data_IF_094989059404
#
_entry.id   IF_094989059404
#
_cell.length_a   1.000
_cell.length_b   1.000
_cell.length_c   1.000
_cell.angle_alpha   90.00
_cell.angle_beta   90.00
_cell.angle_gamma   90.00
#
_symmetry.space_group_name_H-M   'P 1'
#
loop_
_entity.id
_entity.type
_entity.pdbx_description
1 polymer ?
#
# COMPACT_ATOMS: atom_id res chain seq x y z
N UNK A 1 -3.76 -6.11 -22.91
CA UNK A 1 -3.25 -5.93 -21.98
C UNK A 1 -2.98 -7.10 -21.10
N UNK A 2 -3.69 -8.08 -20.71
CA UNK A 2 -3.40 -9.46 -20.34
C UNK A 2 -2.45 -10.41 -21.21
N UNK A 3 -2.72 -10.13 -22.41
CA UNK A 3 -1.74 -11.41 -23.00
C UNK A 3 -0.34 -10.61 -23.67
N UNK A 4 -0.19 -9.25 -23.47
CA UNK A 4 0.87 -8.81 -23.50
C UNK A 4 1.25 -8.85 -22.25
N UNK A 5 0.81 -8.61 -21.01
CA UNK A 5 1.34 -8.72 -19.59
C UNK A 5 2.19 -10.66 -19.58
N UNK A 6 1.08 -11.42 -20.18
CA UNK A 6 1.76 -12.88 -20.13
C UNK A 6 3.21 -13.07 -21.27
N UNK A 7 2.91 -12.19 -21.72
CA UNK A 7 3.89 -12.49 -22.70
C UNK A 7 5.16 -11.96 -22.71
N UNK A 8 5.18 -10.47 -22.23
CA UNK A 8 6.39 -10.13 -21.23
C UNK A 8 7.31 -10.89 -20.06
N UNK A 9 6.01 -11.40 -19.07
CA UNK A 9 6.21 -12.23 -18.00
C UNK A 9 7.01 -13.94 -18.36
N UNK A 10 6.37 -14.56 -19.64
CA UNK A 10 6.96 -15.54 -19.93
C UNK A 10 8.58 -15.25 -20.31
N UNK A 11 8.96 -13.80 -21.36
CA UNK A 11 10.38 -12.94 -21.31
C UNK A 11 10.34 -12.94 -20.33
N UNK A 12 10.45 -12.91 -18.86
CA UNK A 12 10.95 -13.17 -17.94
C UNK A 12 11.29 -11.53 -17.43
N UNK A 13 10.70 -10.40 -18.89
CA UNK A 13 10.36 -8.65 -18.61
C UNK A 13 9.42 -8.80 -17.05
N UNK A 14 9.86 -8.68 -16.20
CA UNK A 14 8.52 -8.88 -15.05
C UNK A 14 8.32 -7.73 -14.67
N UNK A 15 9.38 -6.21 -14.13
CA UNK A 15 8.83 -4.83 -14.30
C UNK A 15 7.77 -4.91 -15.68
N UNK A 16 8.08 -4.66 -16.25
CA UNK A 16 6.70 -4.47 -17.87
C UNK A 16 5.67 -5.04 -17.40
N UNK A 17 5.79 -6.46 -17.29
CA UNK A 17 4.67 -7.39 -17.20
C UNK A 17 3.43 -6.80 -15.95
N UNK A 18 4.94 -6.32 -14.97
CA UNK A 18 3.73 -5.76 -13.89
C UNK A 18 3.03 -4.49 -14.33
N UNK A 19 3.57 -3.69 -14.87
CA UNK A 19 2.75 -2.70 -15.73
C UNK A 19 1.66 -2.61 -16.35
N UNK A 20 1.62 -3.84 -16.84
CA UNK A 20 0.58 -4.17 -17.89
C UNK A 20 -0.49 -4.91 -16.98
N UNK A 21 -0.18 -5.71 -15.98
CA UNK A 21 -0.98 -6.28 -14.68
C UNK A 21 -1.64 -5.48 -14.43
N UNK A 22 -0.79 -4.15 -13.55
CA UNK A 22 -1.52 -3.45 -12.79
C UNK A 22 -2.40 -2.79 -13.49
N UNK A 23 -2.16 -2.29 -14.50
CA UNK A 23 -3.34 -1.56 -15.52
C UNK A 23 -4.23 -2.36 -15.98
N UNK A 24 -4.50 -3.94 -15.96
CA UNK A 24 -5.49 -5.32 -16.08
C UNK A 24 -6.26 -5.08 -14.81
N UNK A 25 -5.46 -5.16 -13.59
CA UNK A 25 -6.34 -4.78 -12.27
C UNK A 25 -7.20 -3.55 -12.14
N UNK A 26 -6.62 -2.46 -12.38
CA UNK A 26 -7.14 -1.00 -12.70
C UNK A 26 -8.51 -0.82 -13.57
N UNK A 27 -8.24 -1.57 -14.07
CA UNK A 27 -9.38 -1.55 -15.54
C UNK A 27 -11.01 -2.76 -14.98
N UNK A 28 -10.16 -4.07 -14.60
CA UNK A 28 -11.22 -4.97 -14.04
C UNK A 28 -12.01 -4.34 -12.78
N UNK A 29 -11.31 -3.17 -11.81
CA UNK A 29 -11.61 -3.04 -10.98
C UNK A 29 -13.23 -1.98 -11.34
N UNK A 30 -12.02 -1.11 -12.45
CA UNK A 30 -12.92 0.10 -13.04
C UNK A 30 -14.67 -0.68 -13.22
N UNK A 31 -14.03 -1.71 -14.21
CA UNK A 31 -15.64 -1.95 -15.39
C UNK A 31 -16.03 -2.86 -14.07
N UNK A 32 -16.20 -3.11 -13.27
CA UNK A 32 -16.77 -3.83 -12.02
C UNK A 32 -16.55 -5.47 -12.65
N UNK A 33 -15.58 -6.11 -13.00
CA UNK A 33 -15.57 -7.35 -13.59
C UNK A 33 -15.94 -8.12 -12.41
N UNK A 34 -15.95 -9.61 -12.83
CA UNK A 34 -16.24 -10.10 -11.90
C UNK A 34 -15.38 -10.68 -10.97
N UNK A 35 -15.85 -10.91 -9.60
CA UNK A 35 -14.99 -11.09 -8.37
C UNK A 35 -13.53 -12.34 -9.10
N UNK A 36 -13.60 -13.03 -9.82
CA UNK A 36 -12.36 -14.17 -10.15
C UNK A 36 -11.97 -13.39 -11.28
N UNK A 37 -11.71 -12.28 -11.74
CA UNK A 37 -11.75 -11.86 -12.92
C UNK A 37 -10.48 -10.58 -12.27
N UNK A 38 -10.96 -9.90 -11.36
CA UNK A 38 -10.28 -9.28 -10.58
C UNK A 38 -8.84 -9.73 -10.10
N UNK A 39 -9.35 -10.71 -8.96
CA UNK A 39 -8.70 -11.93 -8.44
C UNK A 39 -7.38 -12.19 -9.00
N UNK A 40 -7.75 -12.64 -10.82
CA UNK A 40 -6.66 -13.43 -11.16
C UNK A 40 -5.62 -11.81 -11.68
N UNK A 41 -6.55 -10.78 -12.11
CA UNK A 41 -5.50 -9.30 -12.69
C UNK A 41 -5.00 -9.08 -11.04
N UNK A 42 -4.97 -9.24 -10.06
CA UNK A 42 -4.17 -8.91 -8.30
C UNK A 42 -3.33 -10.41 -8.53
N UNK A 43 -3.52 -11.60 -8.74
CA UNK A 43 -2.56 -12.52 -8.77
C UNK A 43 -1.21 -12.44 -9.50
N UNK A 44 -1.61 -12.20 -10.38
CA UNK A 44 -0.45 -11.50 -11.82
C UNK A 44 0.27 -10.78 -11.66
N UNK A 45 0.14 -9.69 -10.94
CA UNK A 45 0.87 -8.79 -10.43
C UNK A 45 1.72 -9.18 -9.17
N UNK A 46 1.21 -9.87 -8.37
CA UNK A 46 1.97 -10.66 -7.52
C UNK A 46 2.86 -11.41 -7.51
N UNK A 47 2.55 -12.12 -9.12
CA UNK A 47 3.23 -13.45 -9.38
C UNK A 47 4.87 -12.34 -9.95
N UNK A 48 4.83 -11.30 -10.49
CA UNK A 48 5.71 -10.75 -11.06
C UNK A 48 6.56 -10.14 -9.41
N UNK A 49 6.10 -9.94 -8.86
CA UNK A 49 6.62 -9.93 -7.26
C UNK A 49 6.97 -11.02 -6.89
N UNK A 50 6.96 -12.07 -7.02
CA UNK A 50 7.34 -12.94 -6.39
C UNK A 50 8.40 -13.62 -7.24
N UNK A 51 8.73 -13.21 -8.66
CA UNK A 51 9.75 -13.32 -9.71
C UNK A 51 10.97 -12.21 -9.27
N UNK A 52 10.68 -11.16 -8.99
CA UNK A 52 11.69 -10.67 -8.38
C UNK A 52 12.01 -10.61 -6.96
N UNK A 53 11.82 -11.65 -6.09
CA UNK A 53 12.00 -11.67 -4.86
C UNK A 53 11.48 -10.83 -3.67
N UNK A 54 10.35 -9.68 -4.31
CA UNK A 54 9.85 -8.76 -3.18
C UNK A 54 8.42 -9.53 -2.57
N UNK A 55 9.10 -10.41 -1.17
CA UNK A 55 8.23 -11.10 -0.84
C UNK A 55 6.95 -10.33 -0.07
N UNK A 56 7.02 -8.98 0.20
CA UNK A 56 6.45 -8.38 1.29
C UNK A 56 5.05 -7.62 0.29
N UNK A 57 5.75 -7.39 -0.90
CA UNK A 57 4.95 -6.84 -2.11
C UNK A 57 3.84 -7.49 -2.35
N UNK A 58 4.41 -8.56 -2.81
CA UNK A 58 3.98 -9.80 -2.92
C UNK A 58 2.86 -10.05 -2.23
N UNK A 59 2.76 -10.29 -1.04
CA UNK A 59 1.47 -10.70 -0.01
C UNK A 59 1.15 -9.48 -0.14
N UNK A 60 1.20 -8.21 -0.12
CA UNK A 60 0.33 -7.06 -0.23
C UNK A 60 -0.77 -7.14 -1.13
N UNK A 61 -0.22 -7.38 -2.21
CA UNK A 61 -1.54 -8.09 -3.34
C UNK A 61 -2.43 -9.32 -3.28
N UNK A 62 -1.33 -10.04 -2.85
CA UNK A 62 -2.41 -11.17 -2.26
C UNK A 62 -3.59 -11.59 -1.51
N UNK A 63 -3.52 -10.33 -0.38
CA UNK A 63 -4.11 -9.84 0.42
C UNK A 63 -5.49 -9.10 0.15
N UNK A 64 -5.41 -8.58 -1.14
CA UNK A 64 -6.51 -8.23 -1.56
C UNK A 64 -7.78 -8.76 -1.86
N UNK A 65 -7.84 -9.79 -1.98
CA UNK A 65 -8.38 -10.99 -2.18
C UNK A 65 -7.78 -12.46 -1.62
N UNK A 66 -7.77 -12.74 -0.12
CA UNK A 66 -7.20 -13.29 0.42
C UNK A 66 -7.51 -15.18 0.60
N UNK A 67 -9.17 -14.93 0.49
CA UNK A 67 -9.77 -16.12 0.13
C UNK A 67 -9.85 -16.80 -1.27
N UNK A 68 -9.35 -15.97 -1.83
CA UNK A 68 -9.37 -16.66 -3.43
C UNK A 68 -8.14 -18.32 -3.63
N UNK A 69 -8.59 -18.80 -4.60
CA UNK A 69 -7.81 -20.10 -4.74
C UNK A 69 -6.71 -19.64 -5.26
N UNK A 70 -6.12 -19.02 -6.00
CA UNK A 70 -4.79 -18.77 -6.45
C UNK A 70 -4.22 -17.43 -5.47
N UNK A 71 -4.82 -17.01 -4.68
CA UNK A 71 -4.32 -16.12 -3.61
C UNK A 71 -3.82 -16.90 -2.52
N UNK A 72 -4.88 -17.85 -2.22
CA UNK A 72 -4.21 -18.86 -1.18
C UNK A 72 -3.30 -19.85 -1.24
N UNK A 73 -3.11 -20.27 -2.69
CA UNK A 73 -1.46 -21.18 -3.37
C UNK A 73 -0.69 -20.37 -3.51
N UNK A 74 -0.63 -18.97 -3.57
CA UNK A 74 0.61 -18.32 -3.82
C UNK A 74 0.56 -17.96 -2.38
N UNK A 75 0.66 -17.41 -1.85
CA UNK A 75 0.44 -17.46 -0.06
C UNK A 75 1.66 -18.26 0.50
N UNK A 76 0.59 -19.65 0.23
CA UNK A 76 1.33 -20.57 0.58
C UNK A 76 3.16 -20.66 0.23
N UNK A 77 2.83 -20.47 -0.95
CA UNK A 77 3.98 -20.86 -1.96
C UNK A 77 5.20 -19.65 -1.56
N UNK A 78 5.00 -18.79 -0.94
CA UNK A 78 5.42 -17.64 -0.63
C UNK A 78 6.22 -17.43 1.29
N UNK A 79 4.97 -18.35 1.81
CA UNK A 79 5.24 -17.93 3.22
C UNK A 79 6.51 -18.53 3.89
N UNK A 80 7.29 -19.33 3.53
CA UNK A 80 8.62 -19.98 3.85
C UNK A 80 9.58 -18.94 3.34
N UNK A 81 9.58 -18.00 2.18
CA UNK A 81 10.85 -17.11 1.86
C UNK A 81 10.30 -15.76 3.23
N UNK A 82 9.07 -15.59 3.30
CA UNK A 82 8.34 -14.50 4.00
C UNK A 82 8.76 -14.86 5.58
N UNK A 83 8.74 -15.75 6.13
CA UNK A 83 9.59 -16.14 7.53
C UNK A 83 10.93 -16.25 7.42
N UNK A 84 12.03 -16.14 6.45
CA UNK A 84 13.08 -16.07 6.27
C UNK A 84 13.35 -14.66 6.13
N UNK A 85 12.80 -13.93 5.76
CA UNK A 85 12.97 -12.72 5.71
C UNK A 85 13.95 -12.11 7.25
N UNK A 86 14.80 -11.35 7.40
CA UNK A 86 15.51 -10.27 8.34
C UNK A 86 14.25 -9.75 9.19
N UNK A 87 14.26 -10.39 10.41
CA UNK A 87 13.18 -9.05 11.30
C UNK A 87 14.01 -7.39 10.87
N UNK A 88 12.99 -6.89 11.02
CA UNK A 88 12.89 -5.02 11.01
C UNK A 88 14.39 -4.76 11.87
N UNK A 89 15.11 -4.26 12.02
CA UNK A 89 15.69 -3.25 13.29
C UNK A 89 15.17 -2.23 13.38
N UNK A 90 14.40 -1.92 13.08
CA UNK A 90 13.48 -0.38 13.06
C UNK A 90 11.95 -0.08 12.73
N UNK A 91 11.32 1.00 12.80
CA UNK A 91 10.05 1.27 12.79
C UNK A 91 10.36 1.97 10.95
N UNK A 92 11.66 2.49 10.55
CA UNK A 92 12.20 2.55 8.68
C UNK A 92 11.50 1.54 8.04
N UNK A 93 10.81 2.21 7.08
CA UNK A 93 10.26 1.38 5.86
C UNK A 93 9.12 1.90 4.81
N UNK A 94 9.01 1.12 4.80
CA UNK A 94 7.71 1.49 3.29
C UNK A 94 6.35 0.92 3.57
N UNK A 95 5.30 1.49 3.83
CA UNK A 95 4.29 0.78 4.71
C UNK A 95 3.01 0.92 3.38
N UNK A 96 2.26 0.23 2.94
CA UNK A 96 1.25 0.05 2.04
C UNK A 96 -0.25 -0.31 1.95
N UNK A 97 -1.20 0.57 1.50
CA UNK A 97 -2.33 0.39 1.98
C UNK A 97 -3.25 0.61 0.60
N UNK A 98 -4.02 -0.44 0.25
CA UNK A 98 -4.26 -0.56 -1.21
C UNK A 98 -5.73 0.98 -1.53
N UNK A 99 -5.70 1.15 -2.70
CA UNK A 99 -6.57 2.83 -2.47
C UNK A 99 -7.49 2.55 -3.29
N UNK A 100 -7.03 0.88 -4.27
CA UNK A 100 -7.95 0.80 -5.44
C UNK A 100 -7.11 1.17 -6.60
N UNK A 101 -7.73 0.75 -7.65
CA UNK A 101 -6.78 1.10 -9.30
C UNK A 101 -5.62 0.87 -9.24
N UNK A 102 -5.30 -0.32 -9.00
CA UNK A 102 -3.98 -0.84 -8.76
C UNK A 102 -2.89 0.43 -8.02
N UNK A 103 -3.88 1.23 -7.00
CA UNK A 103 -2.88 2.54 -6.78
C UNK A 103 -2.69 1.81 -4.82
N UNK A 104 -1.67 2.65 -4.16
CA UNK A 104 -1.53 2.61 -2.88
C UNK A 104 -1.22 3.47 -2.01
N UNK A 105 -2.16 4.03 -1.04
CA UNK A 105 -1.64 4.84 -0.18
C UNK A 105 -0.28 4.11 0.59
N UNK A 106 0.70 5.50 0.90
CA UNK A 106 2.05 4.82 1.00
C UNK A 106 2.52 5.23 2.17
N UNK A 107 2.59 4.73 3.37
CA UNK A 107 3.60 5.37 4.84
C UNK A 107 4.80 5.15 4.16
N UNK A 108 5.76 6.18 4.17
CA UNK A 108 7.03 6.03 3.83
C UNK A 108 7.90 6.35 5.56
N UNK A 109 8.80 5.88 6.45
CA UNK A 109 9.14 5.63 7.59
C UNK A 109 10.95 6.18 7.39
N UNK A 110 11.70 7.33 7.67
CA UNK A 110 12.96 6.94 7.34
C UNK A 110 13.26 7.49 9.24
N UNK A 111 14.52 6.89 9.43
CA UNK A 111 15.01 7.17 10.73
C UNK A 111 15.93 8.11 10.64
N UNK A 112 15.51 9.02 11.45
CA UNK A 112 16.45 10.40 12.21
C UNK A 112 18.35 9.41 12.57
N UNK A 113 19.22 10.32 13.01
CA UNK A 113 20.13 9.75 13.75
C UNK A 113 19.74 10.12 15.02
N UNK A 114 19.06 10.92 15.43
CA UNK A 114 18.42 10.42 16.63
C UNK A 114 17.77 8.81 16.96
N UNK A 115 18.11 8.33 17.84
CA UNK A 115 16.86 7.33 19.07
C UNK A 115 16.12 7.45 18.89
N UNK A 116 14.90 6.81 17.82
CA UNK A 116 13.20 7.21 18.62
C UNK A 116 12.45 7.98 17.49
N UNK A 117 13.20 8.54 16.50
CA UNK A 117 12.96 9.84 16.23
C UNK A 117 12.91 9.54 14.73
N UNK A 118 11.79 9.68 13.63
CA UNK A 118 11.64 9.22 12.43
C UNK A 118 11.20 10.54 11.64
N UNK A 119 11.37 10.41 10.35
CA UNK A 119 10.74 11.60 9.32
C UNK A 119 9.43 10.28 8.64
N UNK A 120 8.46 10.68 9.14
CA UNK A 120 6.89 9.83 8.33
C UNK A 120 6.39 10.81 7.48
N UNK A 121 6.59 10.46 5.88
CA UNK A 121 5.65 10.54 4.59
C UNK A 121 4.62 9.90 4.08
N UNK A 122 3.50 10.59 4.11
CA UNK A 122 2.58 10.16 3.54
C UNK A 122 1.82 10.85 1.85
N UNK A 123 1.82 9.53 1.55
CA UNK A 123 0.88 9.83 0.18
C UNK A 123 -0.57 9.25 0.35
N UNK A 124 -1.22 9.41 -0.35
CA UNK A 124 -2.50 8.83 -0.57
C UNK A 124 -3.54 8.99 -1.46
N UNK A 125 -4.41 8.23 -1.83
CA UNK A 125 -5.21 8.11 -3.14
C UNK A 125 -6.36 8.20 -2.97
N UNK A 126 -7.22 8.95 -3.29
CA UNK A 126 -9.45 8.19 -3.13
C UNK A 126 -9.63 8.09 -4.67
N UNK A 127 -9.71 7.20 -5.10
CA UNK A 127 -10.64 7.18 -6.82
C UNK A 127 -12.22 7.01 -6.40
N UNK A 128 -12.40 8.00 -7.01
CA UNK A 128 -14.40 8.05 -6.75
C UNK A 128 -14.94 7.74 -8.08
N UNK A 129 -15.79 7.22 -8.37
CA UNK A 129 -16.94 6.08 -9.21
C UNK A 129 -16.03 6.29 -10.79
N UNK A 130 -15.67 7.37 -11.08
CA UNK A 130 -15.26 8.06 -12.45
C UNK A 130 -13.15 7.84 -12.33
N UNK A 131 -12.88 7.37 -11.62
CA UNK A 131 -11.48 8.12 -11.04
C UNK A 131 -10.24 7.23 -11.50
N UNK A 132 -10.47 6.83 -12.75
CA UNK A 132 -9.73 6.24 -13.59
C UNK A 132 -9.46 7.20 -15.01
N UNK A 133 -10.95 8.38 -14.94
CA UNK A 133 -10.61 9.04 -16.36
C UNK A 133 -10.30 10.53 -15.38
N UNK A 134 -10.65 10.85 -14.52
CA UNK A 134 -10.43 11.87 -13.91
C UNK A 134 -9.46 12.27 -12.78
N UNK A 135 -8.57 11.32 -12.72
CA UNK A 135 -7.89 10.94 -11.30
C UNK A 135 -8.13 10.94 -9.88
N UNK A 136 -7.60 10.36 -9.37
CA UNK A 136 -8.04 10.06 -8.06
C UNK A 136 -7.97 11.73 -7.17
N UNK A 137 -8.67 11.68 -6.10
CA UNK A 137 -8.34 13.18 -5.04
C UNK A 137 -6.78 12.85 -4.57
N UNK A 138 -6.43 13.41 -3.81
CA UNK A 138 -4.69 13.37 -3.43
C UNK A 138 -5.11 13.66 -1.95
N UNK A 139 -3.93 13.08 -0.92
CA UNK A 139 -3.83 13.92 0.49
C UNK A 139 -2.09 13.66 0.73
N UNK A 140 -1.54 14.12 1.48
CA UNK A 140 -0.04 14.41 1.58
C UNK A 140 0.23 14.75 3.08
N UNK A 141 1.08 14.04 3.73
CA UNK A 141 1.84 15.03 4.96
C UNK A 141 3.17 14.58 4.90
N UNK A 142 3.86 15.25 5.43
CA UNK A 142 5.41 14.95 5.79
C UNK A 142 5.58 15.71 7.36
N UNK A 143 5.76 14.65 8.32
CA UNK A 143 6.37 15.17 10.00
C UNK A 143 7.64 14.61 9.94
N UNK A 144 8.05 14.84 11.47
CA UNK A 144 8.80 14.53 12.14
C UNK A 144 8.35 14.09 13.55
N UNK A 145 8.85 12.86 14.03
CA UNK A 145 7.37 12.51 14.97
C UNK A 145 9.00 11.71 15.93
N UNK A 146 8.05 11.47 16.93
CA UNK A 146 9.21 10.62 18.28
C UNK A 146 8.19 9.39 18.33
N UNK A 147 9.02 8.26 18.27
CA UNK A 147 8.17 7.00 18.40
C UNK A 147 7.95 6.66 20.02
N UNK A 148 7.02 6.77 20.73
CA UNK A 148 6.87 6.12 22.04
C UNK A 148 6.30 4.63 22.61
N UNK A 149 6.40 3.82 22.74
CA UNK A 149 5.80 2.65 22.84
C UNK A 149 5.79 2.22 21.62
N UNK A 150 6.12 2.43 20.53
CA UNK A 150 5.71 1.94 18.86
C UNK A 150 4.36 2.95 18.44
N UNK A 151 4.04 4.14 19.24
CA UNK A 151 3.24 4.90 18.92
C UNK A 151 3.82 6.05 18.69
N UNK A 152 3.23 6.96 17.90
CA UNK A 152 3.21 8.30 17.73
C UNK A 152 2.15 9.44 17.11
N UNK A 153 1.82 10.40 17.49
CA UNK A 153 0.61 11.30 16.89
C UNK A 153 1.05 12.10 15.60
N UNK A 154 1.23 12.23 14.75
CA UNK A 154 1.47 13.42 13.15
C UNK A 154 0.29 14.00 13.69
N UNK A 155 0.91 15.95 13.89
CA UNK A 155 -0.08 16.66 14.40
C UNK A 155 -0.56 17.78 12.94
N UNK A 156 -0.62 17.64 12.08
CA UNK A 156 -1.42 18.49 11.58
C UNK A 156 -1.85 19.54 11.95
N UNK A 157 -1.26 20.74 11.58
CA UNK A 157 -1.41 22.47 11.98
C UNK A 157 -1.09 23.28 10.98
N UNK A 158 -2.16 23.75 10.21
CA UNK A 158 -1.99 24.79 8.85
C UNK A 158 -2.99 26.01 9.31
N UNK A 159 -2.79 27.06 9.39
CA UNK A 159 -3.31 28.04 9.55
C UNK A 159 -4.90 27.82 10.57
N UNK A 160 -6.23 28.33 10.81
CA UNK A 160 -6.71 27.83 11.60
C UNK A 160 -8.19 27.21 11.06
N UNK A 161 -7.53 26.62 9.95
CA UNK A 161 -8.57 25.67 9.29
C UNK A 161 -8.26 23.89 9.61
N UNK A 162 -7.03 24.04 9.28
CA UNK A 162 -6.31 22.46 9.53
C UNK A 162 -5.79 22.08 11.09
N UNK A 163 -6.29 21.24 11.61
CA UNK A 163 -6.19 20.49 12.88
C UNK A 163 -6.65 19.61 12.54
N UNK A 164 -5.55 18.64 12.92
CA UNK A 164 -6.14 17.02 12.78
C UNK A 164 -4.74 16.16 13.28
N UNK A 165 -5.60 15.17 13.98
CA UNK A 165 -4.00 14.55 14.46
C UNK A 165 -4.15 12.89 14.43
N UNK A 166 -3.13 12.57 13.69
CA UNK A 166 -3.29 10.96 13.05
C UNK A 166 -2.21 10.20 13.74
N UNK A 167 -3.15 9.26 15.00
CA UNK A 167 -2.42 8.91 15.79
C UNK A 167 -2.33 7.15 14.58
N UNK A 168 -0.52 7.07 14.96
CA UNK A 168 0.38 5.58 13.92
C UNK A 168 0.67 4.63 15.66
N UNK A 169 0.01 3.80 15.26
CA UNK A 169 0.90 2.20 16.22
C UNK A 169 1.69 1.24 15.11
N UNK A 170 2.71 1.29 15.60
CA UNK A 170 3.39 0.47 14.99
C UNK A 170 3.77 -0.83 15.24
N UNK A 171 3.89 -1.41 14.50
CA UNK A 171 4.28 -3.59 14.84
C UNK A 171 5.52 -3.74 14.10
N UNK A 172 6.56 -4.63 13.59
CA UNK A 172 6.86 -5.03 12.97
C UNK A 172 7.08 -5.08 11.48
N UNK A 173 5.12 -5.42 11.13
CA UNK A 173 5.24 -5.88 10.09
C UNK A 173 3.86 -4.77 9.66
N UNK A 174 3.37 -3.97 10.61
CA UNK A 174 2.00 -3.22 9.88
C UNK A 174 2.23 -1.77 10.64
N UNK A 175 1.33 -1.18 10.13
CA UNK A 175 1.23 0.55 10.79
C UNK A 175 -0.55 0.58 10.88
N UNK A 176 -0.57 0.86 11.86
CA UNK A 176 -2.11 1.22 11.79
C UNK A 176 -2.79 2.43 11.97
N UNK A 177 -3.61 3.26 11.75
CA UNK A 177 -3.93 4.42 11.54
C UNK A 177 -5.12 5.11 11.56
N UNK A 178 -5.29 6.30 12.66
CA UNK A 178 -6.31 6.32 12.62
C UNK A 178 -6.65 8.05 12.95
N UNK A 179 -7.24 8.93 12.66
CA UNK A 179 -7.62 10.38 12.41
C UNK A 179 -8.37 10.54 13.60
N UNK A 180 -8.31 11.89 14.30
CA UNK A 180 -9.52 12.14 15.25
C UNK A 180 -10.72 12.62 14.31
N UNK A 181 -10.04 13.80 13.37
CA UNK A 181 -11.26 14.30 12.90
C UNK A 181 -10.99 14.47 11.10
N UNK A 182 -10.91 13.93 10.60
CA UNK A 182 -10.66 13.26 9.23
C UNK A 182 -10.50 14.50 7.96
N UNK A 183 -11.42 15.62 8.53
CA UNK A 183 -12.60 16.44 7.57
C UNK A 183 -11.51 17.82 7.93
N UNK A 184 -10.45 17.73 8.95
CA UNK A 184 -9.42 19.29 9.38
C UNK A 184 -8.11 18.35 8.68
N UNK A 185 -7.87 17.41 8.11
CA UNK A 185 -6.94 17.11 7.92
C UNK A 185 -6.23 17.81 6.30
N UNK A 186 -7.21 18.66 6.26
CA UNK A 186 -6.47 19.33 4.43
C UNK A 186 -6.30 18.37 2.82
N UNK A 187 -6.62 17.24 3.68
CA UNK A 187 -6.40 16.03 2.02
C UNK A 187 -7.86 16.46 1.14
N UNK A 188 -7.40 16.04 0.21
CA UNK A 188 -8.63 16.02 -1.10
C UNK A 188 -9.98 14.85 -0.33
N UNK A 189 -10.88 15.87 -1.02
CA UNK A 189 -12.13 15.18 -0.70
C UNK A 189 -12.27 13.72 -0.53
N UNK A 190 -12.84 13.01 0.76
CA UNK A 190 -12.76 11.48 1.05
C UNK A 190 -11.28 10.70 1.09
N UNK A 191 -10.44 11.81 0.70
CA UNK A 191 -8.81 10.88 1.14
C UNK A 191 -8.86 10.99 2.98
N UNK A 192 -8.31 9.99 3.20
CA UNK A 192 -8.05 9.67 5.10
C UNK A 192 -6.72 8.87 5.30
N UNK A 193 -6.04 9.35 6.12
CA UNK A 193 -5.00 8.09 6.94
C UNK A 193 -5.08 6.93 7.37
N UNK A 194 -6.27 6.96 7.77
CA UNK A 194 -6.79 5.76 8.71
C UNK A 194 -6.60 4.36 7.74
N UNK A 195 -6.67 3.43 8.40
CA UNK A 195 -6.47 1.83 7.94
C UNK A 195 -4.96 1.04 8.37
N UNK A 196 -5.26 0.23 7.93
CA UNK A 196 -3.72 -1.11 8.14
C UNK A 196 -3.09 -1.14 6.82
N UNK A 197 -2.18 -0.71 7.54
CA UNK A 197 -0.54 -0.41 6.43
C UNK A 197 0.22 -1.93 6.76
N UNK A 198 0.43 -2.47 5.61
CA UNK A 198 1.51 -3.77 5.46
C UNK A 198 2.72 -3.05 5.00
N UNK A 199 3.87 -3.65 6.06
CA UNK A 199 5.28 -3.24 5.44
C UNK A 199 5.68 -4.01 4.66
N UNK A 200 5.87 -3.36 3.40
CA UNK A 200 6.51 -3.80 1.98
C UNK A 200 8.20 -3.64 1.86
N UNK A 201 9.20 -3.02 2.80
CA UNK A 201 10.19 -2.58 3.14
C UNK A 201 11.14 -2.36 3.96
#
# INVERSE_FOLDING_TARGET
MASQGEQLYKTQKYAKARDAFEQLAAWSESCALDDNAIATAYNNVALTWIREGEWRKARAWLMLRPNDSKSIYNLKLIKDKLSALPPPVSAAGEYWRYAGRASWNVLSVKAFPTPSRYQVNFQSYWFGLMGIYFGPNIGEFSAAVTLENDKTIVALREGDDIHCDISLAFSSETIDASTDTFVDCGFGANVRADGHYLRVE
#
